data_IF_863837420236
#
_entry.id   IF_863837420236
#
_cell.length_a   1.000
_cell.length_b   1.000
_cell.length_c   1.000
_cell.angle_alpha   90.00
_cell.angle_beta   90.00
_cell.angle_gamma   90.00
#
_symmetry.space_group_name_H-M   'P 1'
#
loop_
_entity.id
_entity.type
_entity.pdbx_description
1 polymer ?
#
# COMPACT_ATOMS: atom_id res chain seq x y z
N UNK A 1 -9.09 -7.10 -8.08
CA UNK A 1 -9.75 -6.12 -8.78
C UNK A 1 -8.61 -5.24 -8.65
N UNK A 2 -8.34 -4.33 -9.82
CA UNK A 2 -7.18 -3.80 -10.35
C UNK A 2 -7.76 -2.20 -10.64
N UNK A 3 -6.86 -1.42 -9.71
CA UNK A 3 -7.43 0.19 -9.44
C UNK A 3 -6.74 0.56 -10.88
N UNK A 4 -7.65 1.44 -11.29
CA UNK A 4 -7.36 1.92 -12.69
C UNK A 4 -6.53 3.27 -12.89
N UNK A 5 -5.77 3.58 -13.40
CA UNK A 5 -4.68 4.76 -13.47
C UNK A 5 -5.54 6.02 -13.30
N UNK A 6 -5.32 6.79 -12.51
CA UNK A 6 -5.72 8.21 -12.72
C UNK A 6 -6.65 8.06 -11.41
N UNK A 7 -7.00 6.92 -10.49
CA UNK A 7 -7.91 6.73 -9.46
C UNK A 7 -7.44 7.35 -8.72
N UNK A 8 -7.81 8.12 -7.30
CA UNK A 8 -7.14 9.02 -6.24
C UNK A 8 -7.53 8.00 -4.75
N UNK A 9 -6.44 8.03 -4.53
CA UNK A 9 -6.49 7.41 -2.95
C UNK A 9 -6.01 8.10 -2.12
N UNK A 10 -6.97 8.67 -1.11
CA UNK A 10 -6.39 10.14 -0.37
C UNK A 10 -5.74 11.22 -1.35
N UNK A 11 -4.31 11.40 -0.39
CA UNK A 11 -3.62 12.33 -1.90
C UNK A 11 -2.45 11.37 -2.83
N UNK A 12 -2.86 10.32 -3.26
CA UNK A 12 -2.22 9.80 -4.15
C UNK A 12 -2.75 9.27 -5.08
N UNK A 13 -2.07 9.92 -6.50
CA UNK A 13 -2.75 9.54 -7.28
C UNK A 13 -2.88 8.53 -8.33
N UNK A 14 -3.34 7.12 -8.37
CA UNK A 14 -2.40 6.37 -8.80
C UNK A 14 -2.45 6.21 -10.57
N UNK A 15 -0.82 5.85 -11.17
CA UNK A 15 -0.39 6.45 -12.52
C UNK A 15 -0.53 4.88 -13.36
N UNK A 16 0.48 3.36 -12.33
CA UNK A 16 0.17 2.56 -13.15
C UNK A 16 0.40 1.65 -12.26
N UNK A 17 0.27 0.27 -12.66
CA UNK A 17 0.93 -0.72 -11.67
C UNK A 17 2.48 -1.02 -11.54
N UNK A 18 2.68 -1.95 -10.93
CA UNK A 18 4.16 -1.87 -11.05
C UNK A 18 4.38 -3.47 -10.64
N UNK A 19 3.38 -3.96 -9.99
CA UNK A 19 3.37 -5.82 -10.07
C UNK A 19 2.16 -6.22 -9.25
N UNK A 20 2.01 -7.79 -9.67
CA UNK A 20 0.58 -8.51 -8.89
C UNK A 20 1.43 -9.49 -8.65
N UNK A 21 0.96 -9.78 -7.51
CA UNK A 21 0.93 -11.42 -6.64
C UNK A 21 -0.61 -11.62 -6.07
N UNK A 22 -0.28 -12.87 -5.88
CA UNK A 22 -1.55 -13.47 -5.19
C UNK A 22 -1.94 -13.31 -4.07
N UNK A 23 -1.58 -12.09 -3.32
CA UNK A 23 -1.69 -11.25 -2.06
C UNK A 23 -1.97 -9.97 -1.84
N UNK A 24 -1.25 -9.38 -3.07
CA UNK A 24 -1.34 -7.98 -3.16
C UNK A 24 -1.12 -7.48 -4.42
N UNK A 25 -1.13 -5.80 -4.70
CA UNK A 25 -0.89 -5.91 -5.68
C UNK A 25 0.13 -4.13 -5.23
N UNK A 26 0.62 -3.93 -6.34
CA UNK A 26 1.73 -2.74 -6.07
C UNK A 26 1.56 -1.54 -7.47
N UNK A 27 1.17 -0.57 -7.06
CA UNK A 27 1.17 0.37 -8.05
C UNK A 27 2.18 1.46 -7.82
N UNK A 28 2.37 2.38 -8.80
CA UNK A 28 2.90 3.53 -8.70
C UNK A 28 2.32 4.85 -8.86
N UNK A 29 2.34 5.45 -7.98
CA UNK A 29 1.31 6.67 -7.56
C UNK A 29 1.97 7.95 -7.70
N UNK A 30 1.91 8.90 -7.19
CA UNK A 30 1.94 10.09 -7.23
C UNK A 30 1.68 11.38 -5.94
N UNK A 31 2.35 11.25 -4.71
CA UNK A 31 1.88 12.28 -3.91
C UNK A 31 1.75 13.61 -3.97
N UNK A 32 0.85 13.67 -4.07
CA UNK A 32 0.04 15.67 -4.11
C UNK A 32 0.38 16.31 -3.10
N UNK A 33 0.95 15.87 -2.45
CA UNK A 33 1.58 16.61 -1.04
C UNK A 33 2.59 17.03 -0.70
N UNK A 34 3.50 15.91 -1.25
CA UNK A 34 4.71 15.70 -0.96
C UNK A 34 5.77 16.40 -2.21
N UNK A 35 4.45 16.27 -3.39
CA UNK A 35 5.09 16.16 -5.01
C UNK A 35 6.30 15.04 -5.37
N UNK A 36 6.38 13.51 -5.04
CA UNK A 36 7.31 13.21 -5.66
C UNK A 36 6.45 11.24 -5.53
N UNK A 37 6.85 10.84 -6.63
CA UNK A 37 6.45 9.32 -6.43
C UNK A 37 6.42 8.30 -5.74
N UNK A 38 6.01 7.47 -5.23
CA UNK A 38 5.60 6.86 -4.21
C UNK A 38 5.18 4.88 -4.79
N UNK A 39 4.96 4.22 -3.96
CA UNK A 39 4.85 2.90 -4.39
C UNK A 39 3.35 2.64 -3.51
N UNK A 40 2.37 2.22 -3.92
CA UNK A 40 1.38 1.77 -2.52
C UNK A 40 1.15 0.58 -3.42
N UNK A 41 1.49 -0.36 -2.08
CA UNK A 41 0.94 -1.85 -2.02
C UNK A 41 -0.21 -2.28 -1.16
N UNK A 42 -1.23 -3.04 -2.20
CA UNK A 42 -2.52 -2.75 -1.77
C UNK A 42 -2.48 -4.65 -1.40
N UNK A 43 -3.35 -4.69 -0.69
CA UNK A 43 -3.93 -6.38 0.04
C UNK A 43 -5.30 -6.62 -0.71
N UNK A 44 -5.26 -7.48 -1.57
CA UNK A 44 -6.39 -8.20 -1.86
C UNK A 44 -7.37 -8.51 -1.30
N UNK A 45 -8.47 -8.49 -0.82
CA UNK A 45 -9.40 -8.72 0.24
C UNK A 45 -9.98 -9.80 -0.13
N UNK A 46 -10.20 -10.32 -1.63
CA UNK A 46 -10.67 -11.43 -2.47
C UNK A 46 -9.97 -12.71 -2.16
N UNK A 47 -8.56 -12.73 -2.12
CA UNK A 47 -7.56 -12.87 -1.83
C UNK A 47 -7.72 -13.89 -0.63
N UNK A 48 -8.81 -14.04 0.48
CA UNK A 48 -8.46 -14.85 1.19
C UNK A 48 -9.97 -15.13 1.87
N UNK A 49 -10.28 -16.28 3.01
CA UNK A 49 -11.52 -16.03 3.38
C UNK A 49 -11.93 -15.23 4.73
N UNK A 50 -13.03 -14.99 4.94
CA UNK A 50 -13.35 -14.00 6.00
C UNK A 50 -12.69 -14.20 7.38
N UNK A 51 -12.22 -15.39 7.63
CA UNK A 51 -11.12 -15.33 8.81
C UNK A 51 -10.15 -15.12 8.46
N UNK A 52 -9.24 -15.77 7.44
CA UNK A 52 -8.03 -15.00 7.33
C UNK A 52 -7.55 -13.88 7.06
N UNK A 53 -8.55 -13.49 6.68
CA UNK A 53 -8.62 -12.07 6.07
C UNK A 53 -8.37 -11.50 7.31
N UNK A 54 -9.32 -11.36 8.12
CA UNK A 54 -9.31 -10.69 9.47
C UNK A 54 -7.96 -10.80 10.21
N UNK A 55 -7.39 -11.87 9.89
CA UNK A 55 -5.70 -12.15 10.77
C UNK A 55 -4.96 -11.34 9.75
N UNK A 56 -4.89 -11.52 8.70
CA UNK A 56 -3.79 -10.73 7.62
C UNK A 56 -4.54 -9.06 8.02
N UNK A 57 -5.51 -8.85 8.06
CA UNK A 57 -5.45 -7.03 8.60
C UNK A 57 -4.78 -6.84 9.38
N UNK A 58 -5.03 -7.57 10.57
CA UNK A 58 -4.59 -7.12 11.93
C UNK A 58 -2.67 -7.43 11.79
N UNK A 59 -2.12 -8.57 11.16
CA UNK A 59 -0.75 -8.68 11.39
C UNK A 59 -0.43 -7.48 10.51
N UNK A 60 -1.42 -6.51 9.60
CA UNK A 60 -0.99 -5.72 8.31
C UNK A 60 -0.64 -4.68 8.91
N UNK A 61 -1.74 -4.44 9.96
CA UNK A 61 -1.63 -3.21 10.63
C UNK A 61 -0.85 -2.93 11.99
N UNK A 62 -0.70 -3.67 12.38
CA UNK A 62 0.49 -3.98 13.09
C UNK A 62 2.12 -3.62 12.76
N UNK A 63 2.74 -4.51 11.37
CA UNK A 63 3.55 -4.62 10.90
C UNK A 63 4.26 -3.08 9.91
N UNK A 64 2.52 -2.71 9.73
CA UNK A 64 2.64 -1.51 9.34
C UNK A 64 3.46 -0.14 10.33
N UNK A 65 2.61 -0.50 11.34
CA UNK A 65 2.88 0.84 12.79
C UNK A 65 4.36 0.29 13.23
N UNK A 66 4.89 -1.48 13.02
CA UNK A 66 6.26 -1.18 13.41
C UNK A 66 7.08 -0.40 12.84
N UNK A 67 7.17 -0.44 11.41
CA UNK A 67 7.98 0.15 10.67
C UNK A 67 7.76 1.41 10.38
N UNK A 68 6.45 1.68 11.00
CA UNK A 68 7.28 3.10 11.07
C UNK A 68 7.47 3.69 12.00
N UNK A 69 7.84 2.96 13.04
CA UNK A 69 9.01 3.34 13.90
C UNK A 69 10.19 3.65 13.45
N UNK A 70 10.65 2.49 12.85
CA UNK A 70 11.83 2.63 12.26
C UNK A 70 12.38 3.48 11.96
N UNK A 71 13.78 4.50 11.91
CA UNK A 71 14.24 4.99 11.31
C UNK A 71 15.76 4.43 10.50
N UNK A 72 15.51 3.48 10.47
CA UNK A 72 17.18 2.84 9.71
C UNK A 72 17.34 3.10 8.23
N UNK A 73 18.30 3.59 8.06
CA UNK A 73 18.81 3.84 6.31
C UNK A 73 18.45 2.71 5.54
N UNK A 74 18.63 1.86 5.90
CA UNK A 74 18.65 0.63 4.71
C UNK A 74 17.29 -0.31 5.22
N UNK A 75 16.39 0.34 5.84
CA UNK A 75 14.85 -0.29 5.75
C UNK A 75 14.32 0.82 4.90
N UNK A 76 13.20 0.06 4.00
CA UNK A 76 12.13 0.27 3.26
C UNK A 76 11.33 1.05 4.20
N UNK A 77 11.29 2.48 3.90
CA UNK A 77 10.69 3.07 4.91
C UNK A 77 9.26 3.18 4.33
N UNK A 78 8.30 2.87 5.63
CA UNK A 78 6.51 3.26 5.33
C UNK A 78 6.55 4.82 5.33
N UNK A 79 5.58 5.23 4.39
CA UNK A 79 5.29 6.74 4.48
C UNK A 79 4.30 6.78 5.10
N UNK A 80 3.28 5.73 4.64
CA UNK A 80 2.08 5.93 5.48
C UNK A 80 1.10 5.03 4.75
N UNK A 81 0.10 4.70 5.78
CA UNK A 81 -0.64 3.38 5.66
C UNK A 81 -2.11 3.79 5.73
N UNK A 82 -3.23 3.07 5.46
CA UNK A 82 -4.62 3.38 5.50
C UNK A 82 -5.38 2.05 4.78
N UNK A 83 -6.42 2.54 4.54
CA UNK A 83 -7.44 1.79 3.75
C UNK A 83 -8.50 2.24 2.68
N UNK A 84 -8.49 1.59 1.49
CA UNK A 84 -9.13 2.05 0.61
C UNK A 84 -10.50 1.08 -0.44
N UNK A 85 -11.62 1.46 -0.10
CA UNK A 85 -12.71 0.38 -0.46
C UNK A 85 -12.56 -1.29 0.62
N UNK A 86 -11.81 -0.54 1.54
CA UNK A 86 -12.08 -1.71 2.74
C UNK A 86 -10.67 -2.48 2.46
N UNK A 87 -9.92 -2.22 1.55
CA UNK A 87 -8.71 -2.96 1.64
C UNK A 87 -7.77 -1.97 1.87
N UNK A 88 -6.43 -2.54 2.98
CA UNK A 88 -5.39 -1.80 3.47
C UNK A 88 -4.61 -1.67 2.53
N UNK A 89 -3.70 -0.35 2.66
CA UNK A 89 -2.40 -0.18 1.61
C UNK A 89 -1.20 0.28 2.67
N UNK A 90 0.19 -0.11 1.79
CA UNK A 90 1.17 0.50 2.56
C UNK A 90 1.44 1.72 1.11
N UNK A 91 2.19 2.86 2.04
CA UNK A 91 2.91 3.84 0.80
C UNK A 91 4.15 4.10 1.03
N UNK A 92 5.32 3.49 0.18
CA UNK A 92 6.20 3.39 0.42
C UNK A 92 7.12 4.43 -0.77
N UNK A 93 8.52 4.38 -0.12
CA UNK A 93 8.94 5.17 -1.54
C UNK A 93 9.16 4.57 -2.91
N UNK A 94 9.42 5.38 -3.63
CA UNK A 94 9.16 4.73 -5.18
C UNK A 94 10.93 5.08 -5.51
N UNK A 95 11.44 3.61 -5.58
CA UNK A 95 12.94 3.86 -6.10
C UNK A 95 12.86 3.55 -7.20
N UNK A 96 13.96 4.25 -8.52
CA UNK A 96 13.81 3.98 -9.82
C UNK A 96 14.91 2.24 -10.07
#
# INVERSE_FOLDING_TARGET
MAIASGTQIDRYHIIEPLGQGGMAEVYKAFDTRLEREVAVKVIRRNAFSPDVLERVLKRFDREAKSLAKLTHPNIVSIIDYGEYDGSPYLVMPFLP
#
